data_IF_285544522977
#
_entry.id   IF_285544522977
#
_cell.length_a   1.000
_cell.length_b   1.000
_cell.length_c   1.000
_cell.angle_alpha   90.00
_cell.angle_beta   90.00
_cell.angle_gamma   90.00
#
_symmetry.space_group_name_H-M   'P 1'
#
loop_
_entity.id
_entity.type
_entity.pdbx_description
1 polymer ?
#
# COMPACT_ATOMS: atom_id res chain seq x y z
N UNK A 1 13.10 2.57 9.10
CA UNK A 1 12.30 2.16 7.68
C UNK A 1 10.80 1.92 8.22
N UNK A 2 10.13 2.87 8.23
CA UNK A 2 8.73 2.49 8.97
C UNK A 2 7.89 1.37 8.21
N UNK A 3 6.98 0.89 9.08
CA UNK A 3 6.02 -0.53 8.88
C UNK A 3 5.84 0.13 7.22
N UNK A 4 5.42 -1.27 6.48
CA UNK A 4 4.18 -0.63 5.11
C UNK A 4 3.17 -2.01 5.44
N UNK A 5 2.47 -1.57 5.44
CA UNK A 5 0.96 -1.83 5.57
C UNK A 5 -0.11 -1.70 4.20
N UNK A 6 -0.51 -2.59 3.18
CA UNK A 6 -1.26 -2.79 2.22
C UNK A 6 -2.46 -3.64 2.48
N UNK A 7 -3.40 -3.07 1.83
CA UNK A 7 -4.63 -3.64 1.54
C UNK A 7 -4.65 -4.56 0.36
N UNK A 8 -5.07 -5.64 0.29
CA UNK A 8 -4.78 -6.31 -1.26
C UNK A 8 -5.92 -7.27 -1.32
N UNK A 9 -5.96 -8.15 -2.33
CA UNK A 9 -6.73 -8.99 -2.91
C UNK A 9 -5.42 -10.18 -3.02
N UNK A 10 -6.00 -11.41 -3.35
CA UNK A 10 -5.26 -12.87 -3.99
C UNK A 10 -4.40 -11.95 -5.87
N UNK A 11 -5.77 -11.98 -6.14
CA UNK A 11 -5.45 -11.71 -7.24
C UNK A 11 -5.32 -10.19 -8.01
N UNK A 12 -4.60 -9.86 -8.15
CA UNK A 12 -3.85 -8.26 -8.43
C UNK A 12 -3.13 -7.58 -8.70
N UNK A 13 -2.94 -6.87 -9.71
CA UNK A 13 -1.74 -7.05 -10.84
C UNK A 13 -0.73 -5.63 -10.07
N UNK A 14 -1.78 -4.76 -9.79
CA UNK A 14 -1.30 -3.59 -9.33
C UNK A 14 -1.28 -3.62 -7.91
N UNK A 15 -1.09 -4.69 -6.92
CA UNK A 15 -0.54 -4.91 -6.05
C UNK A 15 0.78 -5.65 -6.14
N UNK A 16 0.89 -6.26 -6.77
CA UNK A 16 2.09 -6.89 -7.07
C UNK A 16 3.48 -5.62 -7.78
N UNK A 17 2.71 -4.83 -8.49
CA UNK A 17 3.23 -3.74 -8.71
C UNK A 17 3.77 -3.01 -7.90
N UNK A 18 2.87 -2.63 -6.67
CA UNK A 18 3.19 -1.75 -5.48
C UNK A 18 4.29 -2.49 -4.91
N UNK A 19 4.29 -3.75 -4.76
CA UNK A 19 5.31 -4.76 -3.88
C UNK A 19 6.49 -4.48 -4.50
N UNK A 20 6.80 -4.55 -5.66
CA UNK A 20 8.06 -4.72 -6.76
C UNK A 20 8.50 -3.09 -6.68
N UNK A 21 7.68 -2.08 -6.67
CA UNK A 21 8.19 -0.70 -6.06
C UNK A 21 8.75 -0.76 -5.06
N UNK A 22 8.51 -1.33 -3.90
CA UNK A 22 8.60 -0.94 -2.49
C UNK A 22 10.04 -1.64 -2.07
N UNK A 23 9.89 -2.95 -2.85
CA UNK A 23 10.86 -3.88 -2.69
C UNK A 23 12.29 -3.18 -3.37
N UNK A 24 12.06 -2.54 -4.51
CA UNK A 24 13.45 -1.77 -5.13
C UNK A 24 13.68 -0.71 -4.39
N UNK A 25 13.01 -0.02 -3.50
CA UNK A 25 13.13 0.82 -2.37
C UNK A 25 13.91 0.12 -1.12
N UNK A 26 14.60 -1.32 -0.86
CA UNK A 26 14.56 -1.76 -0.20
C UNK A 26 13.46 -1.94 0.96
N UNK A 27 12.25 -2.62 0.92
CA UNK A 27 11.31 -2.35 2.14
C UNK A 27 11.01 -4.22 1.79
N UNK A 28 11.84 -4.91 2.97
CA UNK A 28 12.05 -6.79 2.98
C UNK A 28 10.78 -6.72 3.06
N UNK A 29 9.97 -6.44 4.36
CA UNK A 29 8.66 -6.91 4.82
C UNK A 29 7.33 -5.61 4.88
N UNK A 30 6.12 -6.44 4.09
CA UNK A 30 4.99 -5.35 4.25
C UNK A 30 3.51 -6.70 4.95
N UNK A 31 2.99 -5.78 5.54
CA UNK A 31 1.88 -6.47 6.17
C UNK A 31 0.54 -6.47 4.99
N UNK A 32 0.45 -7.69 4.70
CA UNK A 32 -0.68 -7.85 3.72
C UNK A 32 -2.05 -8.16 4.14
N UNK A 33 -3.33 -7.23 4.31
CA UNK A 33 -4.17 -7.45 4.49
C UNK A 33 -5.44 -7.89 3.55
N UNK A 34 -5.54 -9.12 3.25
CA UNK A 34 -6.94 -9.67 2.55
C UNK A 34 -8.51 -9.38 2.29
N UNK A 35 -8.51 -8.16 1.69
CA UNK A 35 -9.81 -8.10 1.80
C UNK A 35 -10.87 -8.54 0.89
N UNK A 36 -10.14 -10.04 0.08
CA UNK A 36 -11.42 -10.61 -0.54
C UNK A 36 -11.70 -11.73 0.02
N UNK A 37 -10.76 -12.53 1.07
CA UNK A 37 -11.68 -12.91 2.70
C UNK A 37 -12.67 -12.84 3.28
N UNK A 38 -12.41 -11.90 3.41
CA UNK A 38 -13.36 -11.19 4.44
C UNK A 38 -14.22 -9.90 3.82
N UNK A 39 -15.41 -9.73 3.57
CA UNK A 39 -16.41 -8.40 3.47
C UNK A 39 -16.25 -7.67 4.75
N UNK A 40 -16.15 -7.62 5.95
CA UNK A 40 -15.83 -7.14 7.22
C UNK A 40 -14.62 -6.22 7.29
N UNK A 41 -13.48 -7.04 6.98
CA UNK A 41 -12.17 -6.04 5.93
C UNK A 41 -11.97 -5.21 5.44
N UNK A 42 -13.16 -5.42 4.05
CA UNK A 42 -13.15 -4.76 3.04
C UNK A 42 -13.75 -3.61 3.18
N UNK A 43 -14.93 -3.56 4.26
CA UNK A 43 -15.73 -2.48 4.85
C UNK A 43 -15.09 -1.66 6.07
N UNK A 44 -14.36 -2.19 6.62
CA UNK A 44 -13.06 -1.29 7.17
C UNK A 44 -12.37 -0.81 6.62
N UNK A 45 -11.43 -1.32 5.81
CA UNK A 45 -10.77 -0.38 4.62
C UNK A 45 -11.72 0.77 4.04
N UNK A 46 -12.65 0.63 3.82
CA UNK A 46 -12.97 1.21 2.67
C UNK A 46 -13.32 2.45 3.93
N UNK A 47 -14.08 2.18 4.67
CA UNK A 47 -13.99 3.01 5.82
C UNK A 47 -12.89 4.21 6.61
N UNK A 48 -11.91 3.46 6.24
CA UNK A 48 -10.53 3.81 6.90
C UNK A 48 -10.12 5.05 5.94
N UNK A 49 -10.07 4.22 4.50
CA UNK A 49 -9.13 5.43 3.66
C UNK A 49 -10.23 5.89 2.18
N UNK A 50 -11.61 5.97 2.44
CA UNK A 50 -12.44 6.37 1.88
C UNK A 50 -12.48 5.87 0.16
N UNK A 51 -11.83 4.66 0.44
CA UNK A 51 -11.42 4.06 -1.43
C UNK A 51 -11.89 2.69 -1.49
N UNK A 52 -12.47 2.32 -2.92
CA UNK A 52 -13.16 1.04 -2.72
C UNK A 52 -12.18 0.08 -3.43
N UNK A 53 -11.05 0.30 -3.94
CA UNK A 53 -10.07 -0.40 -4.59
C UNK A 53 -8.95 -0.66 -4.15
N UNK A 54 -8.90 -1.69 -4.38
CA UNK A 54 -7.05 -2.16 -4.02
C UNK A 54 -5.81 -1.94 -5.25
N UNK A 55 -4.25 -1.77 -4.70
CA UNK A 55 -3.99 -1.54 -3.02
C UNK A 55 -4.61 -0.50 -2.53
N UNK A 56 -4.44 -0.27 -1.16
CA UNK A 56 -4.53 0.60 -0.09
C UNK A 56 -3.14 0.99 0.37
N UNK A 57 -1.78 1.52 -0.01
CA UNK A 57 -0.95 1.69 1.35
C UNK A 57 -0.99 2.56 1.85
N UNK A 58 -0.25 2.25 3.22
CA UNK A 58 0.44 2.96 4.06
C UNK A 58 2.01 2.50 4.46
N UNK A 59 2.73 3.50 4.45
CA UNK A 59 3.65 3.75 5.17
C UNK A 59 3.78 4.32 6.77
N UNK A 60 4.00 3.74 7.70
CA UNK A 60 3.96 4.03 8.98
C UNK A 60 2.16 4.69 8.87
N UNK A 61 2.01 5.50 9.97
CA UNK A 61 0.53 6.37 9.86
C UNK A 61 0.04 7.50 8.55
N UNK A 62 0.78 7.11 7.82
CA UNK A 62 0.70 7.83 6.28
C UNK A 62 -0.33 6.81 5.37
N UNK A 63 -1.66 7.53 4.98
CA UNK A 63 -2.53 6.20 3.72
C UNK A 63 -1.23 7.40 2.62
N UNK A 64 -1.00 6.74 2.07
CA UNK A 64 -0.72 6.71 0.24
C UNK A 64 -1.56 6.55 -0.24
N UNK A 65 -2.11 5.64 -0.66
CA UNK A 65 -3.14 5.72 -1.92
C UNK A 65 -2.89 4.53 -2.35
N UNK A 66 -3.36 4.16 -3.43
CA UNK A 66 -3.36 3.08 -4.61
C UNK A 66 -1.90 3.17 -4.99
N UNK A 67 -1.16 2.26 -6.32
CA UNK A 67 -0.75 2.15 -6.92
C UNK A 67 0.42 3.23 -7.47
N UNK A 68 -1.12 4.21 -8.42
CA UNK A 68 -0.70 5.41 -9.39
C UNK A 68 -0.27 6.47 -8.14
N UNK A 69 -0.99 6.75 -6.89
CA UNK A 69 -0.33 7.27 -5.53
C UNK A 69 0.81 6.80 -5.32
N UNK A 70 1.23 5.95 -4.89
CA UNK A 70 2.77 5.19 -4.46
C UNK A 70 3.96 5.68 -5.96
N UNK A 71 3.98 5.47 -7.21
CA UNK A 71 4.67 5.56 -8.03
C UNK A 71 4.75 7.16 -8.27
N UNK A 72 3.70 8.06 -8.39
CA UNK A 72 3.62 9.56 -8.36
C UNK A 72 4.95 9.98 -7.38
N UNK A 73 4.43 9.21 -6.03
CA UNK A 73 5.24 9.71 -5.03
C UNK A 73 6.48 9.29 -5.40
N UNK A 74 6.90 8.22 -5.94
CA UNK A 74 8.16 7.55 -6.34
C UNK A 74 9.24 8.77 -7.22
N UNK A 75 8.22 9.01 -8.42
CA UNK A 75 8.64 9.32 -9.37
C UNK A 75 8.90 11.11 -8.63
N UNK A 76 8.47 12.02 -7.81
CA UNK A 76 8.44 12.65 -7.38
C UNK A 76 9.63 13.23 -6.43
N UNK A 77 10.48 11.71 -6.33
CA UNK A 77 11.03 11.53 -4.90
C UNK A 77 11.17 11.88 -3.61
N UNK A 78 9.69 11.78 -3.36
CA UNK A 78 9.20 11.72 -1.96
C UNK A 78 8.79 10.72 -1.16
N UNK A 79 9.04 9.64 -1.80
CA UNK A 79 9.00 7.87 -1.48
C UNK A 79 9.85 7.53 -0.24
N UNK A 80 11.26 7.79 -0.71
CA UNK A 80 12.32 7.43 0.27
C UNK A 80 12.47 8.22 0.94
N UNK A 81 12.63 9.20 1.82
CA UNK A 81 12.39 10.13 2.37
C UNK A 81 11.17 9.76 3.50
N UNK A 82 9.87 9.22 3.02
CA UNK A 82 8.77 8.78 3.47
C UNK A 82 8.99 7.33 4.28
N UNK A 83 9.59 6.98 3.73
CA UNK A 83 9.96 5.18 3.95
C UNK A 83 11.34 5.74 5.08
N UNK A 84 12.02 6.40 5.02
CA UNK A 84 13.34 6.32 6.14
C UNK A 84 13.27 7.47 7.37
N UNK A 85 12.09 8.60 7.41
CA UNK A 85 11.29 8.42 8.76
C UNK A 85 11.40 7.46 9.69
#
# INVERSE_FOLDING_TARGET
>A
MKPVKMYTTLVCPYCQMAKRLLAQKGVTEIEEVRVDLDPEVRQAMMALTGRRTVPQIFIGDTHVGGFDDLSALNHAGKLDPLLAD
#
